data_IF_883206469047
#
_entry.id   IF_883206469047
#
_cell.length_a   1.000
_cell.length_b   1.000
_cell.length_c   1.000
_cell.angle_alpha   90.00
_cell.angle_beta   90.00
_cell.angle_gamma   90.00
#
_symmetry.space_group_name_H-M   'P 1'
#
loop_
_entity.id
_entity.type
_entity.pdbx_description
1 polymer ?
#
# COMPACT_ATOMS: atom_id res chain seq x y z
N UNK A 1 -54.79 -3.41 11.99
CA UNK A 1 -54.50 -4.38 12.57
C UNK A 1 -53.26 -5.33 11.05
N UNK A 2 -53.86 -5.77 10.29
CA UNK A 2 -53.05 -6.84 9.07
C UNK A 2 -52.30 -5.59 8.58
N UNK A 3 -52.24 -4.14 8.53
CA UNK A 3 -51.18 -3.76 8.05
C UNK A 3 -49.89 -3.36 8.61
N UNK A 4 -50.33 -3.40 10.09
CA UNK A 4 -49.11 -3.31 10.83
C UNK A 4 -48.36 -4.77 10.84
N UNK A 5 -49.17 -5.78 11.12
CA UNK A 5 -48.60 -7.29 10.91
C UNK A 5 -47.48 -7.16 9.61
N UNK A 6 -47.93 -6.74 8.94
CA UNK A 6 -47.41 -7.51 7.14
C UNK A 6 -45.82 -6.55 7.18
N UNK A 7 -45.69 -5.01 8.35
CA UNK A 7 -44.55 -4.95 8.40
C UNK A 7 -43.25 -4.88 9.03
N UNK A 8 -44.03 -5.80 9.98
CA UNK A 8 -43.06 -6.52 11.05
C UNK A 8 -42.40 -7.79 10.82
N UNK A 9 -43.44 -8.68 9.60
CA UNK A 9 -43.14 -9.19 9.17
C UNK A 9 -41.92 -9.07 7.87
N UNK A 10 -42.06 -7.76 7.31
CA UNK A 10 -41.13 -7.56 6.55
C UNK A 10 -39.72 -6.93 7.06
N UNK A 11 -39.54 -6.58 8.63
CA UNK A 11 -38.63 -6.17 8.80
C UNK A 11 -37.82 -7.73 9.43
N UNK A 12 -38.49 -8.62 9.82
CA UNK A 12 -37.63 -9.92 9.84
C UNK A 12 -37.10 -10.42 8.73
N UNK A 13 -37.39 -10.19 7.80
CA UNK A 13 -36.96 -10.56 6.47
C UNK A 13 -35.10 -9.85 5.77
N UNK A 14 -34.87 -9.25 6.92
CA UNK A 14 -33.83 -8.57 6.27
C UNK A 14 -32.54 -9.41 6.78
N UNK A 15 -32.33 -10.12 5.46
CA UNK A 15 -31.18 -11.05 5.89
C UNK A 15 -29.84 -10.02 5.73
N UNK A 16 -28.87 -10.03 7.23
CA UNK A 16 -27.70 -9.66 7.04
C UNK A 16 -27.35 -9.42 5.26
N UNK A 17 -27.02 -8.33 5.18
CA UNK A 17 -26.10 -8.37 3.30
C UNK A 17 -24.68 -8.04 4.02
N UNK A 18 -24.09 -8.82 3.58
CA UNK A 18 -22.59 -8.88 4.06
C UNK A 18 -22.26 -8.03 2.87
N UNK A 19 -21.74 -6.57 3.24
CA UNK A 19 -20.97 -6.00 2.15
C UNK A 19 -19.57 -7.05 1.95
N UNK A 20 -18.97 -6.76 0.20
CA UNK A 20 -17.88 -7.03 0.76
C UNK A 20 -16.82 -6.28 0.60
N UNK A 21 -15.54 -6.48 1.79
CA UNK A 21 -14.65 -5.06 1.50
C UNK A 21 -13.41 -5.72 1.11
N UNK A 22 -13.19 -6.78 0.16
CA UNK A 22 -11.54 -6.89 -0.39
C UNK A 22 -12.07 -6.28 -1.97
N UNK A 23 -11.17 -6.01 -2.27
CA UNK A 23 -10.91 -5.13 -3.36
C UNK A 23 -11.32 -6.14 -4.66
N UNK A 24 -9.95 -7.08 -4.00
CA UNK A 24 -9.67 -7.89 -5.19
C UNK A 24 -10.93 -9.16 -5.96
N UNK A 25 -11.92 -8.91 -5.12
CA UNK A 25 -12.89 -9.26 -5.63
C UNK A 25 -14.15 -8.93 -6.73
N UNK A 26 -13.73 -7.47 -6.78
CA UNK A 26 -14.25 -6.16 -7.62
C UNK A 26 -12.98 -5.96 -9.02
N UNK A 27 -11.44 -6.62 -8.89
CA UNK A 27 -10.41 -6.21 -9.80
C UNK A 27 -10.33 -7.46 -10.58
N UNK A 28 -10.62 -8.58 -9.87
CA UNK A 28 -10.38 -9.70 -10.72
C UNK A 28 -11.48 -9.82 -12.40
N UNK A 29 -12.39 -9.76 -11.80
CA UNK A 29 -13.35 -10.45 -13.14
C UNK A 29 -13.27 -8.60 -14.13
N UNK A 30 -13.23 -7.93 -13.89
CA UNK A 30 -12.47 -6.54 -14.48
C UNK A 30 -11.31 -6.88 -15.61
N UNK A 31 -10.34 -7.08 -14.47
CA UNK A 31 -8.72 -7.16 -15.11
C UNK A 31 -8.48 -8.47 -16.26
N UNK A 32 -9.40 -10.15 -15.69
CA UNK A 32 -9.67 -10.92 -16.33
C UNK A 32 -10.33 -10.93 -18.17
N UNK A 33 -11.10 -9.69 -18.45
CA UNK A 33 -11.66 -8.97 -19.51
C UNK A 33 -10.73 -8.28 -20.45
N UNK A 34 -9.31 -7.52 -19.48
CA UNK A 34 -8.39 -6.93 -20.89
C UNK A 34 -7.54 -8.05 -20.98
N UNK A 35 -7.32 -8.05 -22.00
CA UNK A 35 -6.27 -9.21 -23.61
C UNK A 35 -4.75 -8.44 -22.77
N UNK A 36 -4.47 -7.58 -23.02
CA UNK A 36 -3.34 -7.36 -22.36
C UNK A 36 -2.51 -7.81 -20.75
N UNK A 37 -4.19 -8.39 -20.04
CA UNK A 37 -3.44 -8.82 -18.72
C UNK A 37 -3.28 -10.24 -18.89
N UNK A 38 -4.92 -10.91 -19.14
CA UNK A 38 -5.17 -12.63 -19.19
C UNK A 38 -4.52 -13.33 -19.99
N UNK A 39 -3.79 -12.43 -20.85
CA UNK A 39 -2.69 -13.27 -22.16
C UNK A 39 -1.45 -13.15 -22.01
N UNK A 40 -1.26 -12.54 -21.26
CA UNK A 40 0.31 -12.47 -20.70
C UNK A 40 1.22 -13.58 -20.00
N UNK A 41 2.38 -13.63 -20.76
CA UNK A 41 2.66 -15.05 -20.30
C UNK A 41 3.28 -14.57 -18.39
N UNK A 42 3.50 -16.05 -18.15
CA UNK A 42 3.97 -16.30 -16.75
C UNK A 42 5.04 -15.75 -16.59
N UNK A 43 5.00 -15.01 -14.90
CA UNK A 43 6.60 -14.07 -14.94
C UNK A 43 7.20 -15.57 -13.80
N UNK A 44 8.43 -15.25 -13.85
CA UNK A 44 9.07 -15.75 -12.57
C UNK A 44 9.25 -14.52 -11.40
N UNK A 45 9.35 -15.14 -9.87
CA UNK A 45 8.53 -14.65 -8.91
C UNK A 45 10.39 -13.46 -8.33
N UNK A 46 10.18 -12.40 -8.12
CA UNK A 46 11.76 -11.95 -8.10
C UNK A 46 11.74 -11.32 -6.79
N UNK A 47 12.51 -11.41 -5.90
CA UNK A 47 12.44 -10.72 -4.11
C UNK A 47 12.96 -8.97 -4.37
N UNK A 48 12.06 -8.24 -3.89
CA UNK A 48 12.19 -6.99 -3.65
C UNK A 48 13.41 -6.93 -4.06
N UNK A 49 14.60 -7.60 -2.82
CA UNK A 49 16.15 -7.24 -2.47
C UNK A 49 16.72 -7.51 -3.39
N UNK A 50 16.41 -8.42 -4.58
CA UNK A 50 17.41 -8.61 -5.46
C UNK A 50 16.58 -7.85 -6.64
N UNK A 51 15.26 -7.30 -6.64
CA UNK A 51 14.76 -6.39 -7.62
C UNK A 51 15.65 -4.94 -7.32
N UNK A 52 15.88 -4.29 -6.14
CA UNK A 52 16.72 -3.01 -5.81
C UNK A 52 18.03 -3.30 -6.12
N UNK A 53 19.00 -4.52 -5.81
CA UNK A 53 19.86 -4.35 -6.10
C UNK A 53 20.22 -4.89 -7.80
N UNK A 54 19.27 -4.94 -8.62
CA UNK A 54 19.23 -4.56 -10.16
C UNK A 54 18.91 -3.58 -10.34
N UNK A 55 18.15 -2.72 -10.07
CA UNK A 55 17.92 -0.98 -10.48
C UNK A 55 18.58 -0.26 -9.20
N UNK A 56 19.64 -0.50 -8.72
CA UNK A 56 20.09 0.63 -7.51
C UNK A 56 20.50 2.00 -7.94
N UNK A 57 20.90 2.29 -9.40
CA UNK A 57 21.64 3.41 -9.47
C UNK A 57 20.30 4.29 -10.25
N UNK A 58 19.57 3.07 -10.83
CA UNK A 58 18.60 4.08 -11.55
C UNK A 58 17.05 4.50 -10.47
N UNK A 59 17.29 3.61 -9.53
CA UNK A 59 16.54 4.00 -8.86
C UNK A 59 16.77 5.00 -8.12
N UNK A 60 17.99 5.37 -7.43
CA UNK A 60 18.39 6.84 -7.27
C UNK A 60 18.39 7.97 -7.88
N UNK A 61 18.53 7.93 -9.02
CA UNK A 61 17.90 8.73 -9.36
C UNK A 61 16.48 9.13 -9.51
N UNK A 62 15.59 8.28 -10.05
CA UNK A 62 13.83 8.01 -9.71
C UNK A 62 13.24 8.34 -8.69
N UNK A 63 14.59 8.29 -7.64
CA UNK A 63 14.05 8.87 -6.27
C UNK A 63 13.81 10.44 -6.43
N UNK A 64 15.35 10.68 -6.76
CA UNK A 64 15.69 12.27 -6.90
C UNK A 64 14.97 13.02 -7.50
N UNK A 65 14.49 12.33 -8.44
CA UNK A 65 13.56 13.02 -9.59
C UNK A 65 12.25 13.11 -8.78
N UNK A 66 11.83 12.55 -8.32
CA UNK A 66 10.46 11.85 -7.27
C UNK A 66 10.48 13.19 -6.42
N UNK A 67 11.53 13.33 -5.73
CA UNK A 67 11.68 14.40 -4.29
C UNK A 67 11.51 15.37 -5.00
N UNK A 68 12.32 15.80 -6.20
CA UNK A 68 12.46 17.38 -6.87
C UNK A 68 11.06 17.75 -6.68
N UNK A 69 10.00 16.48 -7.58
CA UNK A 69 8.67 16.58 -8.19
C UNK A 69 7.57 17.29 -7.18
N UNK A 70 8.04 16.22 -5.84
CA UNK A 70 6.98 17.00 -4.94
C UNK A 70 7.02 17.95 -4.17
N UNK A 71 8.61 18.28 -3.64
CA UNK A 71 8.73 19.87 -3.08
C UNK A 71 8.16 20.83 -4.10
N UNK A 72 7.85 20.86 -5.39
CA UNK A 72 7.87 21.61 -6.10
C UNK A 72 6.17 21.81 -6.89
N UNK A 73 5.65 20.36 -6.30
CA UNK A 73 4.04 20.33 -6.93
C UNK A 73 3.03 20.14 -5.70
N UNK A 74 3.36 19.77 -4.38
CA UNK A 74 3.03 19.25 -3.41
C UNK A 74 2.93 20.77 -2.13
N UNK A 75 2.15 21.59 -1.92
CA UNK A 75 2.54 22.80 -1.18
C UNK A 75 2.60 22.54 -0.07
N UNK A 76 2.17 22.01 0.84
CA UNK A 76 2.45 20.83 2.20
C UNK A 76 3.75 19.93 2.69
N UNK A 77 4.60 19.55 1.54
CA UNK A 77 5.12 18.68 1.41
C UNK A 77 6.78 19.02 2.06
N UNK A 78 6.65 17.89 3.29
CA UNK A 78 7.92 18.09 4.27
C UNK A 78 8.93 17.27 3.13
N UNK A 79 9.90 17.83 3.01
CA UNK A 79 11.37 17.46 2.40
C UNK A 79 12.06 16.34 2.77
N UNK A 80 12.26 15.51 2.21
CA UNK A 80 13.22 13.86 2.34
C UNK A 80 14.15 14.65 3.09
N UNK A 81 14.52 14.73 4.38
CA UNK A 81 15.78 14.36 5.52
C UNK A 81 16.91 14.16 4.64
N UNK A 82 18.06 14.64 4.32
CA UNK A 82 19.71 14.34 3.35
C UNK A 82 20.16 12.83 3.58
N UNK A 83 20.20 12.44 5.19
CA UNK A 83 20.27 11.23 6.00
C UNK A 83 19.57 9.87 5.46
N UNK A 84 18.64 10.36 4.83
CA UNK A 84 17.77 9.35 4.00
C UNK A 84 17.60 9.36 2.84
N UNK A 85 18.17 10.02 1.91
CA UNK A 85 18.35 9.85 0.45
C UNK A 85 19.24 9.09 -0.15
N UNK A 86 18.55 7.73 -0.77
CA UNK A 86 18.73 6.52 -1.04
C UNK A 86 20.39 6.84 -2.12
N UNK A 87 21.25 6.20 -1.81
CA UNK A 87 22.73 6.34 -2.52
C UNK A 87 22.94 4.96 -2.65
N UNK A 88 23.40 4.52 -3.93
CA UNK A 88 23.72 3.44 -4.56
C UNK A 88 25.21 3.01 -4.26
N UNK A 89 25.09 2.38 -3.62
CA UNK A 89 26.39 1.36 -2.38
C UNK A 89 27.00 0.47 -3.15
N UNK A 90 26.31 -0.32 -3.52
CA UNK A 90 26.24 -1.62 -4.13
C UNK A 90 26.10 -2.42 -2.47
N UNK A 91 25.95 -1.96 -1.85
CA UNK A 91 25.60 -3.08 0.00
C UNK A 91 24.43 -3.86 -0.26
N UNK A 92 24.32 -4.98 -0.45
CA UNK A 92 23.21 -5.82 -0.25
C UNK A 92 22.63 -6.04 1.03
N UNK A 93 23.72 -5.71 2.22
CA UNK A 93 22.79 -5.88 3.25
C UNK A 93 22.42 -4.84 3.80
N UNK A 94 22.11 -3.44 3.40
CA UNK A 94 21.40 -2.84 4.06
C UNK A 94 20.27 -2.21 3.09
N UNK A 95 20.22 -2.21 1.44
CA UNK A 95 19.64 -2.16 0.21
C UNK A 95 17.94 -1.78 0.47
N UNK A 96 17.49 -2.83 1.14
CA UNK A 96 16.25 -2.98 1.75
C UNK A 96 15.94 -1.34 2.51
N UNK A 97 16.47 -1.60 3.35
CA UNK A 97 16.34 -0.25 4.79
C UNK A 97 16.71 0.95 3.89
N UNK A 98 17.73 1.00 3.12
CA UNK A 98 17.90 2.62 2.44
C UNK A 98 16.64 2.71 1.36
N UNK A 99 15.90 1.81 0.59
CA UNK A 99 15.18 1.80 0.11
C UNK A 99 14.01 2.44 0.75
N UNK A 100 13.48 1.59 2.19
CA UNK A 100 12.67 1.81 3.12
C UNK A 100 12.40 2.94 3.74
N UNK A 101 13.88 3.67 3.94
CA UNK A 101 13.68 5.18 4.88
C UNK A 101 13.49 6.08 3.47
N UNK A 102 14.18 6.23 2.12
CA UNK A 102 14.08 6.94 0.95
C UNK A 102 12.70 6.92 0.34
N UNK A 103 11.94 6.58 0.73
CA UNK A 103 10.57 5.76 0.41
C UNK A 103 9.71 6.11 1.60
N UNK A 104 10.44 6.81 2.87
CA UNK A 104 9.58 6.73 4.30
C UNK A 104 8.66 6.09 4.43
N UNK A 105 8.76 4.49 4.06
CA UNK A 105 7.45 3.55 4.79
C UNK A 105 7.77 3.09 6.30
N UNK A 106 6.95 2.29 6.83
CA UNK A 106 7.22 1.40 7.64
C UNK A 106 8.62 0.71 7.93
N UNK A 107 9.17 0.44 8.26
CA UNK A 107 10.61 -0.19 8.47
C UNK A 107 10.38 -1.80 8.80
N UNK A 108 9.21 -1.91 9.43
CA UNK A 108 8.69 -2.81 10.08
C UNK A 108 8.01 -3.69 9.11
N UNK A 109 7.19 -2.92 7.86
CA UNK A 109 6.38 -3.46 6.71
C UNK A 109 7.00 -4.45 5.69
N UNK A 110 5.79 -5.43 5.60
CA UNK A 110 6.40 -6.97 5.70
C UNK A 110 5.98 -7.15 3.85
N UNK A 111 7.19 -6.85 3.40
CA UNK A 111 7.79 -6.94 1.99
C UNK A 111 8.13 -8.22 1.21
N UNK A 112 7.34 -9.39 1.97
CA UNK A 112 7.54 -10.47 1.41
C UNK A 112 6.72 -10.83 -0.22
N UNK A 113 7.20 -11.79 -0.71
CA UNK A 113 6.37 -11.88 -1.82
C UNK A 113 4.83 -13.41 -1.76
N UNK A 114 4.63 -12.44 -1.83
CA UNK A 114 3.16 -13.19 -1.80
C UNK A 114 1.83 -13.33 -2.63
N UNK A 115 0.44 -14.19 -2.08
CA UNK A 115 -0.64 -13.85 -2.93
C UNK A 115 -1.54 -13.74 -2.18
N UNK A 116 -2.75 -13.02 -2.26
CA UNK A 116 -3.86 -12.97 -1.71
C UNK A 116 -4.94 -13.57 -2.65
N UNK A 117 -5.26 -15.25 -1.84
CA UNK A 117 -6.61 -15.89 -2.67
C UNK A 117 -8.11 -15.05 -2.54
N UNK A 118 -8.79 -15.44 -4.07
CA UNK A 118 -9.79 -14.99 -3.57
C UNK A 118 -10.42 -16.31 -2.76
N UNK A 119 -12.04 -16.05 -2.43
CA UNK A 119 -12.42 -17.11 -1.78
C UNK A 119 -12.84 -18.14 -2.72
N UNK A 120 -12.36 -19.44 -2.35
CA UNK A 120 -12.86 -20.79 -3.12
C UNK A 120 -11.24 -21.08 -4.00
N UNK A 121 -10.19 -20.08 -4.14
CA UNK A 121 -9.26 -20.44 -4.75
C UNK A 121 -8.12 -21.80 -4.26
N UNK A 122 -7.75 -22.11 -5.25
CA UNK A 122 -7.14 -23.34 -4.21
C UNK A 122 -5.84 -23.03 -4.12
N UNK A 123 -4.93 -23.46 -2.63
CA UNK A 123 -4.11 -23.43 -2.23
C UNK A 123 -2.78 -23.91 -3.31
N UNK A 124 -3.22 -24.83 -4.08
CA UNK A 124 -1.70 -25.16 -4.96
C UNK A 124 -0.74 -25.61 -4.52
N UNK A 125 -0.45 -26.34 -3.32
CA UNK A 125 0.53 -26.85 -2.19
C UNK A 125 1.13 -25.56 -1.70
N UNK A 126 0.77 -24.26 -2.01
CA UNK A 126 1.71 -23.18 -1.51
C UNK A 126 1.74 -23.44 0.01
N UNK A 127 2.61 -22.53 0.82
CA UNK A 127 2.49 -22.42 2.36
C UNK A 127 1.58 -21.28 2.60
N UNK A 128 0.37 -21.35 3.59
CA UNK A 128 -0.34 -20.29 4.20
C UNK A 128 -0.12 -19.49 4.81
N UNK A 129 0.43 -18.08 4.63
CA UNK A 129 0.56 -17.29 5.80
C UNK A 129 -0.72 -16.52 6.86
N UNK A 130 0.27 -16.34 7.91
CA UNK A 130 -0.63 -15.70 8.98
C UNK A 130 -1.23 -14.42 8.51
N UNK A 131 -1.79 -13.53 9.36
CA UNK A 131 -2.05 -12.25 8.46
C UNK A 131 -0.62 -11.29 9.34
N UNK A 132 -0.24 -11.75 10.39
CA UNK A 132 1.14 -11.17 11.02
C UNK A 132 2.26 -11.31 9.71
N UNK A 133 2.25 -12.11 9.09
CA UNK A 133 3.33 -12.44 8.24
C UNK A 133 2.91 -11.44 7.25
N UNK A 134 1.98 -10.94 6.88
CA UNK A 134 2.06 -9.85 5.59
C UNK A 134 1.69 -7.83 6.54
N UNK A 135 1.54 -7.95 7.34
CA UNK A 135 1.47 -6.48 8.21
C UNK A 135 1.89 -6.13 9.42
N UNK A 136 2.62 -5.28 9.72
CA UNK A 136 2.94 -4.42 11.07
C UNK A 136 2.35 -4.36 12.32
N UNK A 137 0.73 -4.33 11.07
CA UNK A 137 0.05 -3.80 12.06
C UNK A 137 -0.69 -4.44 13.91
N UNK A 138 -0.24 -4.21 14.70
CA UNK A 138 -0.76 -5.07 16.14
C UNK A 138 -1.83 -6.24 16.06
N UNK A 139 -2.98 -5.23 15.42
CA UNK A 139 -3.91 -6.10 15.44
C UNK A 139 -4.78 -6.09 14.05
N UNK A 140 -4.28 -7.26 13.65
CA UNK A 140 -4.63 -7.14 11.96
C UNK A 140 -6.15 -7.88 11.68
N UNK A 141 -7.00 -7.26 12.47
CA UNK A 141 -8.17 -8.07 12.23
C UNK A 141 -8.81 -7.53 10.95
N UNK A 142 -8.70 -6.69 10.30
CA UNK A 142 -9.36 -6.17 8.89
C UNK A 142 -8.72 -7.74 7.32
N UNK A 143 -7.69 -8.17 8.25
CA UNK A 143 -7.34 -9.59 7.44
C UNK A 143 -8.07 -10.68 7.65
N UNK A 144 -8.92 -11.45 8.71
CA UNK A 144 -9.72 -12.73 9.41
C UNK A 144 -10.12 -13.09 8.56
N UNK A 145 -10.56 -12.62 7.55
CA UNK A 145 -11.05 -13.36 6.09
C UNK A 145 -10.29 -13.71 4.83
N UNK A 146 -9.07 -13.43 4.90
CA UNK A 146 -8.39 -13.01 3.65
C UNK A 146 -7.12 -14.46 3.91
N UNK A 147 -7.02 -15.15 2.83
CA UNK A 147 -6.52 -16.20 2.50
C UNK A 147 -4.69 -15.82 1.71
N UNK A 148 -3.86 -15.86 2.59
CA UNK A 148 -2.58 -15.65 2.10
C UNK A 148 -1.56 -16.78 2.08
N UNK A 149 -0.93 -16.96 0.40
CA UNK A 149 -0.01 -17.75 0.50
C UNK A 149 1.24 -17.30 0.00
N UNK A 150 2.19 -17.79 0.38
CA UNK A 150 3.47 -17.56 0.29
C UNK A 150 4.42 -17.75 -1.61
N UNK A 151 5.09 -16.67 -1.87
CA UNK A 151 5.55 -17.26 -3.41
C UNK A 151 7.06 -17.59 -3.17
N UNK A 152 7.57 -18.52 -3.46
CA UNK A 152 9.10 -18.82 -3.37
C UNK A 152 9.75 -17.77 -4.20
N UNK A 153 10.89 -17.65 -4.38
CA UNK A 153 11.87 -16.66 -5.01
C UNK A 153 11.93 -17.70 -6.40
N UNK A 154 11.93 -17.29 -7.94
CA UNK A 154 11.97 -18.20 -8.89
C UNK A 154 10.95 -19.04 -9.74
N UNK A 155 10.27 -19.27 -8.61
CA UNK A 155 8.47 -20.11 -9.54
C UNK A 155 7.86 -18.64 -10.11
N UNK A 156 6.76 -19.70 -11.02
CA UNK A 156 6.76 -19.09 -12.28
C UNK A 156 5.15 -18.63 -11.73
N UNK A 157 4.87 -17.89 -11.70
CA UNK A 157 3.44 -17.21 -11.71
C UNK A 157 2.46 -16.46 -12.71
N UNK A 158 1.32 -16.64 -12.35
CA UNK A 158 -0.04 -15.43 -13.46
C UNK A 158 -0.38 -14.35 -13.08
N UNK A 159 0.94 -13.32 -13.91
CA UNK A 159 0.88 -11.62 -13.62
C UNK A 159 -0.79 -10.93 -12.94
N UNK A 160 -1.45 -11.32 -13.64
CA UNK A 160 -3.29 -11.05 -13.15
C UNK A 160 -3.23 -11.36 -11.69
N UNK A 161 -3.01 -12.52 -11.50
CA UNK A 161 -2.93 -13.26 -9.72
C UNK A 161 -1.91 -11.91 -8.95
N UNK A 162 -0.91 -11.55 -9.44
CA UNK A 162 -0.14 -10.71 -8.69
C UNK A 162 -0.96 -9.35 -8.75
N UNK A 163 -1.31 -8.48 -9.91
CA UNK A 163 -1.90 -7.59 -10.13
C UNK A 163 -3.58 -7.64 -9.18
N UNK A 164 -3.77 -8.70 -8.91
CA UNK A 164 -5.26 -8.51 -8.25
C UNK A 164 -5.03 -8.78 -6.87
N UNK A 165 -4.03 -9.40 -6.16
CA UNK A 165 -3.17 -9.48 -4.74
C UNK A 165 -3.07 -7.46 -4.37
N UNK A 166 -2.58 -7.03 -5.51
CA UNK A 166 -2.31 -5.55 -5.49
C UNK A 166 -3.23 -4.60 -5.18
N UNK A 167 -4.35 -5.27 -5.51
CA UNK A 167 -5.45 -4.20 -5.40
C UNK A 167 -6.22 -3.87 -4.03
N UNK A 168 -5.94 -4.56 -3.53
CA UNK A 168 -6.55 -4.19 -1.54
C UNK A 168 -6.30 -3.02 -1.15
N UNK A 169 -7.11 -2.60 -0.53
CA UNK A 169 -6.77 -1.44 0.61
C UNK A 169 -5.88 -1.32 1.95
N UNK A 170 -5.52 -0.44 1.74
CA UNK A 170 -4.27 0.11 1.70
C UNK A 170 -3.18 -0.78 2.50
N UNK A 171 -1.85 -0.64 1.37
CA UNK A 171 -0.51 -1.30 2.04
C UNK A 171 -0.04 -2.40 3.06
N UNK A 172 -1.12 -2.59 3.87
CA UNK A 172 -1.17 -3.67 5.33
C UNK A 172 -0.12 -3.07 6.02
N UNK A 173 -0.31 -1.39 6.14
CA UNK A 173 1.02 -1.17 7.22
C UNK A 173 2.00 -0.57 6.89
N UNK A 174 2.05 0.04 5.70
CA UNK A 174 3.56 1.16 5.15
C UNK A 174 3.40 2.13 5.55
N UNK A 175 2.31 2.62 5.82
CA UNK A 175 2.05 4.30 6.32
C UNK A 175 1.56 4.39 8.29
N UNK A 176 1.93 3.15 8.82
CA UNK A 176 1.66 3.02 9.82
C UNK A 176 3.13 3.72 10.75
N UNK A 177 3.36 4.50 11.80
CA UNK A 177 3.98 5.34 12.76
C UNK A 177 4.85 6.14 12.23
N UNK A 178 4.83 7.03 10.88
CA UNK A 178 5.50 7.51 9.90
C UNK A 178 6.28 8.95 10.85
N UNK A 179 5.05 9.65 11.73
CA UNK A 179 5.44 10.79 12.14
C UNK A 179 5.86 11.21 13.61
N UNK A 180 6.71 12.42 13.67
CA UNK A 180 7.08 12.60 15.00
C UNK A 180 6.67 12.37 16.46
N UNK A 181 5.82 12.40 16.19
CA UNK A 181 4.44 12.03 17.22
C UNK A 181 3.91 10.83 17.93
N UNK A 182 4.50 10.20 16.76
CA UNK A 182 3.77 8.54 16.92
C UNK A 182 4.98 7.45 17.81
N UNK A 183 5.78 8.23 18.13
CA UNK A 183 6.60 7.81 19.32
C UNK A 183 7.27 6.16 18.94
N UNK A 184 7.33 6.39 17.39
CA UNK A 184 8.46 5.53 16.52
C UNK A 184 10.19 5.88 16.41
N UNK A 185 10.65 4.39 15.99
CA UNK A 185 12.12 5.00 15.40
C UNK A 185 12.07 5.98 14.16
N UNK A 186 11.28 5.13 13.37
CA UNK A 186 10.79 5.80 12.12
C UNK A 186 10.30 7.08 12.19
N UNK A 187 9.33 7.56 12.63
CA UNK A 187 8.83 8.78 12.90
C UNK A 187 9.81 10.14 13.81
N UNK A 188 10.79 9.07 14.49
CA UNK A 188 11.61 10.58 14.81
C UNK A 188 12.77 10.88 13.38
N UNK A 189 12.56 10.15 12.58
CA UNK A 189 14.13 10.25 11.43
C UNK A 189 13.58 10.94 10.24
N UNK A 190 12.52 10.45 10.20
CA UNK A 190 11.42 10.46 8.77
C UNK A 190 10.91 11.84 7.99
N UNK A 191 11.31 12.78 9.04
CA UNK A 191 10.95 14.61 9.01
C UNK A 191 9.35 15.15 8.72
N UNK A 192 8.30 14.10 8.65
CA UNK A 192 6.75 14.50 8.33
C UNK A 192 6.67 15.13 9.29
N UNK A 193 7.24 15.67 10.47
CA UNK A 193 6.51 16.55 11.30
C UNK A 193 5.11 16.13 12.39
N UNK A 194 4.61 16.90 12.85
CA UNK A 194 3.28 16.39 13.56
C UNK A 194 2.39 15.84 12.69
N UNK A 195 1.95 14.54 13.29
CA UNK A 195 0.48 14.43 12.21
C UNK A 195 -0.77 14.78 12.01
N UNK A 196 -1.10 15.44 11.00
CA UNK A 196 -2.03 16.67 11.10
C UNK A 196 -3.13 15.97 11.42
N UNK A 197 -3.65 14.95 10.63
CA UNK A 197 -5.18 14.71 11.25
C UNK A 197 -5.28 12.89 11.32
N UNK A 198 -6.01 12.45 11.92
CA UNK A 198 -6.11 11.24 12.34
C UNK A 198 -6.04 11.57 13.83
N UNK A 199 -5.80 9.95 15.08
CA UNK A 199 -5.75 9.67 16.10
C UNK A 199 -3.97 9.41 16.46
N UNK A 200 -2.97 10.10 16.66
CA UNK A 200 -1.65 9.69 16.62
C UNK A 200 -1.71 8.74 17.55
N UNK A 201 -2.48 8.20 18.77
CA UNK A 201 -2.61 6.86 20.24
C UNK A 201 -2.69 5.88 19.07
N UNK A 202 -3.99 6.31 18.19
CA UNK A 202 -4.01 4.67 17.11
C UNK A 202 -3.14 4.22 15.94
N UNK A 203 -2.74 2.55 16.40
CA UNK A 203 -1.75 2.05 15.70
C UNK A 203 -1.88 2.37 13.91
N UNK A 204 -3.03 2.43 13.68
CA UNK A 204 -3.55 3.08 11.88
C UNK A 204 -4.00 4.46 11.76
N UNK A 205 -3.41 5.24 12.78
CA UNK A 205 -4.35 6.73 12.86
C UNK A 205 -3.13 7.55 11.62
N UNK A 206 -2.02 6.56 12.15
CA UNK A 206 -0.73 7.81 11.24
C UNK A 206 -1.23 7.72 9.98
N UNK A 207 -2.16 6.41 9.37
CA UNK A 207 -1.94 6.43 7.96
C UNK A 207 -3.08 7.33 6.99
N UNK A 208 -3.66 7.99 7.99
CA UNK A 208 -4.72 9.01 7.44
C UNK A 208 -4.43 10.05 6.60
N UNK A 209 -3.20 10.74 7.08
CA UNK A 209 -2.75 11.85 5.91
C UNK A 209 -2.00 10.87 4.54
N UNK A 210 -1.78 9.54 4.59
CA UNK A 210 -1.29 9.05 3.07
C UNK A 210 -2.74 8.32 2.38
N UNK A 211 -3.74 8.42 3.28
CA UNK A 211 -4.54 7.71 2.42
C UNK A 211 -5.94 8.37 2.00
N UNK A 212 -6.14 9.48 2.96
CA UNK A 212 -7.10 10.73 2.54
C UNK A 212 -6.43 11.81 1.97
N UNK A 213 -6.96 12.32 1.10
CA UNK A 213 -7.04 14.41 0.46
C UNK A 213 -8.28 14.29 0.61
N UNK A 214 -8.02 15.81 0.94
CA UNK A 214 -9.63 16.34 1.39
C UNK A 214 -9.71 17.74 -0.08
N UNK A 215 -9.05 17.68 -1.34
CA UNK A 215 -8.89 18.63 -2.57
C UNK A 215 -9.94 19.38 -3.01
N UNK A 216 -11.27 19.07 -2.60
CA UNK A 216 -12.41 19.60 -3.06
C UNK A 216 -13.08 20.14 -2.04
N UNK A 217 -12.72 20.53 -0.28
CA UNK A 217 -13.34 20.54 0.31
C UNK A 217 -14.13 21.93 -0.02
N UNK A 218 -15.13 22.66 0.91
CA UNK A 218 -15.46 24.04 0.81
C UNK A 218 -14.42 24.75 1.31
N UNK A 219 -14.59 26.28 0.89
CA UNK A 219 -13.17 27.06 1.36
C UNK A 219 -13.59 27.76 2.81
N UNK A 220 -14.71 27.38 3.38
CA UNK A 220 -14.45 27.46 5.30
C UNK A 220 -14.30 26.59 5.53
N UNK A 221 -13.81 25.20 5.04
CA UNK A 221 -13.56 24.05 5.63
C UNK A 221 -11.89 24.30 5.57
N UNK A 222 -11.13 24.58 4.40
CA UNK A 222 -10.11 25.07 4.22
C UNK A 222 -9.61 26.19 5.36
N UNK A 223 -10.10 27.58 5.50
CA UNK A 223 -10.15 28.24 6.06
C UNK A 223 -10.07 28.07 7.98
N UNK A 224 -10.73 26.87 8.62
CA UNK A 224 -11.29 26.75 9.79
C UNK A 224 -9.92 25.86 9.99
N UNK A 225 -9.48 24.81 9.14
CA UNK A 225 -8.94 23.08 9.17
C UNK A 225 -7.92 23.50 7.81
N UNK A 226 -6.98 24.44 7.90
CA UNK A 226 -5.86 24.10 6.87
C UNK A 226 -4.98 23.05 7.12
N UNK A 227 -4.70 22.26 7.71
CA UNK A 227 -4.20 20.86 8.50
C UNK A 227 -4.72 19.49 7.17
N UNK A 228 -5.81 20.11 6.86
CA UNK A 228 -6.72 18.85 6.48
C UNK A 228 -6.07 18.73 4.70
N UNK A 229 -5.37 20.09 4.18
CA UNK A 229 -4.55 20.16 2.99
C UNK A 229 -2.96 19.81 3.48
N UNK A 230 -2.81 19.16 4.29
CA UNK A 230 -1.36 18.36 4.90
C UNK A 230 -1.37 17.12 4.31
N UNK A 231 -1.58 16.56 3.07
CA UNK A 231 -1.86 14.94 2.67
C UNK A 231 -0.69 14.28 1.92
N UNK A 232 -0.46 13.03 1.91
CA UNK A 232 0.64 12.67 0.96
C UNK A 232 -0.15 11.59 -0.10
N UNK A 233 -1.52 11.55 -0.52
CA UNK A 233 -2.26 11.20 -1.06
C UNK A 233 -1.35 10.83 -2.81
N UNK A 234 -1.66 12.22 -3.24
CA UNK A 234 -0.84 12.23 -4.36
C UNK A 234 0.93 12.23 -4.41
N UNK A 235 1.58 12.46 -3.12
CA UNK A 235 2.95 11.93 -3.27
C UNK A 235 3.11 10.55 -3.02
N UNK A 236 2.18 9.43 -2.25
CA UNK A 236 2.12 8.04 -2.60
C UNK A 236 1.72 7.85 -3.66
N UNK A 237 0.83 7.91 -4.63
CA UNK A 237 0.14 7.76 -5.65
C UNK A 237 1.81 8.06 -6.64
N UNK A 238 2.15 8.95 -6.71
CA UNK A 238 3.43 9.74 -7.89
C UNK A 238 4.83 8.37 -7.87
N UNK A 239 5.18 8.11 -6.22
CA UNK A 239 5.80 7.76 -6.03
C UNK A 239 5.83 6.25 -6.54
N UNK A 240 4.85 5.52 -6.33
CA UNK A 240 3.93 4.33 -6.39
C UNK A 240 4.29 4.25 -8.16
N UNK A 241 3.73 4.85 -9.04
CA UNK A 241 3.68 5.09 -10.30
C UNK A 241 5.29 5.25 -11.03
N UNK A 242 5.91 6.13 -9.99
CA UNK A 242 7.61 6.04 -10.49
C UNK A 242 8.08 4.70 -10.67
N UNK A 243 8.20 4.11 -9.56
CA UNK A 243 8.98 2.99 -9.29
C UNK A 243 8.10 1.89 -10.36
N UNK A 244 6.52 2.07 -10.15
CA UNK A 244 6.21 1.01 -11.61
C UNK A 244 6.72 1.18 -12.79
N UNK A 245 6.82 2.72 -12.99
CA UNK A 245 7.27 3.07 -14.49
C UNK A 245 9.11 3.21 -14.86
N UNK A 246 9.59 2.83 -13.65
CA UNK A 246 10.90 2.07 -13.49
C UNK A 246 11.02 0.81 -13.84
N UNK A 247 10.17 -0.22 -13.16
CA UNK A 247 10.74 -1.28 -13.16
C UNK A 247 10.25 -1.75 -14.62
N UNK A 248 9.59 -1.08 -15.28
CA UNK A 248 8.83 -1.24 -16.89
C UNK A 248 9.78 -0.69 -17.76
N UNK A 249 10.46 0.07 -17.54
CA UNK A 249 11.09 0.92 -18.40
C UNK A 249 13.09 -0.41 -18.36
N UNK A 250 13.06 -1.22 -17.47
CA UNK A 250 14.20 -1.68 -16.72
C UNK A 250 13.80 -3.46 -17.63
N UNK A 251 12.86 -3.61 -18.12
CA UNK A 251 12.48 -5.19 -18.46
C UNK A 251 12.13 -6.00 -17.18
N UNK A 252 11.70 -5.53 -16.03
CA UNK A 252 11.39 -5.82 -14.84
C UNK A 252 9.93 -5.62 -14.79
N UNK A 253 8.99 -5.84 -15.68
CA UNK A 253 7.41 -5.59 -16.07
C UNK A 253 7.10 -6.59 -15.38
N UNK A 254 7.85 -7.91 -14.81
CA UNK A 254 6.94 -9.14 -14.73
C UNK A 254 6.25 -8.68 -13.63
#
# INVERSE_FOLDING_TARGET
MKKYLLLILWSLCVLPTSGWELHPLMADPIFRTMPELSRRDSIPVVTLHDFLMAVEDSLSQTLAATEKWAQASIEWYHPLPQDLVFQPTGNRNDITLRFIHAIRINPEAKLINYLQLLPGEAISGRTILPAQAVTPAKNPKFLYNVTFVALDSGSVIDPLSVLVTATDEPDHGLDIGLYADNQTPAGAIYGFGVQPFGNPNLDYGSQAPFHMGFFHEARIVNALAPYLQESYVTYRIELYRNLSSLAFRLGQDY
#
